data_IF_230539764937
#
_entry.id   IF_230539764937
#
_cell.length_a   1.000
_cell.length_b   1.000
_cell.length_c   1.000
_cell.angle_alpha   90.00
_cell.angle_beta   90.00
_cell.angle_gamma   90.00
#
_symmetry.space_group_name_H-M   'P 1'
#
loop_
_entity.id
_entity.type
_entity.pdbx_description
1 polymer ?
#
# COMPACT_ATOMS: atom_id res chain seq x y z
N UNK A 1 -10.95 -59.04 19.42
CA UNK A 1 -11.86 -58.39 19.88
C UNK A 1 -10.61 -57.56 21.13
N UNK A 2 -10.47 -56.36 20.96
CA UNK A 2 -9.47 -55.46 21.11
C UNK A 2 -10.09 -54.78 23.14
N UNK A 3 -9.34 -54.26 23.88
CA UNK A 3 -9.48 -53.70 24.81
C UNK A 3 -8.44 -53.42 25.37
N UNK A 4 -7.70 -51.90 24.93
CA UNK A 4 -7.44 -50.76 24.91
C UNK A 4 -7.44 -50.16 26.07
N UNK A 5 -6.62 -49.13 26.51
CA UNK A 5 -5.96 -48.43 27.17
C UNK A 5 -4.97 -47.67 27.74
N UNK A 6 -4.05 -46.67 27.98
CA UNK A 6 -3.67 -45.59 28.22
C UNK A 6 -1.83 -46.34 28.63
N UNK A 7 -1.57 -46.15 27.18
CA UNK A 7 -0.09 -45.13 26.92
C UNK A 7 -0.44 -43.81 26.32
N UNK A 8 -0.28 -42.54 27.04
CA UNK A 8 -0.31 -41.28 26.53
C UNK A 8 1.27 -41.16 26.67
N UNK A 9 1.61 -40.69 25.38
CA UNK A 9 3.02 -39.57 25.14
C UNK A 9 3.15 -38.24 25.87
N UNK A 10 3.66 -38.42 26.67
CA UNK A 10 4.37 -36.77 27.26
C UNK A 10 5.35 -36.24 26.62
N UNK A 11 5.02 -36.67 25.24
CA UNK A 11 5.97 -35.35 24.38
C UNK A 11 5.64 -34.37 22.83
N UNK A 12 4.17 -33.64 23.47
CA UNK A 12 4.22 -32.74 22.20
C UNK A 12 3.15 -30.87 22.95
N UNK A 13 3.76 -30.62 24.14
CA UNK A 13 3.44 -29.20 24.83
C UNK A 13 5.16 -28.82 24.85
N UNK A 14 6.26 -29.33 24.81
CA UNK A 14 7.69 -28.44 24.73
C UNK A 14 7.63 -27.51 23.60
N UNK A 15 6.74 -27.37 22.18
CA UNK A 15 7.20 -26.90 20.86
C UNK A 15 6.01 -26.12 20.44
N UNK A 16 5.15 -25.27 21.43
CA UNK A 16 5.00 -23.85 21.23
C UNK A 16 4.29 -22.98 22.24
N UNK A 17 5.80 -23.11 22.73
CA UNK A 17 6.10 -21.50 23.49
C UNK A 17 7.42 -20.84 23.15
N UNK A 18 7.85 -20.70 21.77
CA UNK A 18 8.95 -20.32 21.26
C UNK A 18 8.99 -19.34 20.07
N UNK A 19 7.57 -19.03 19.91
CA UNK A 19 7.93 -18.03 18.26
C UNK A 19 7.41 -16.51 18.71
N UNK A 20 6.81 -15.85 19.81
CA UNK A 20 6.24 -14.80 20.12
C UNK A 20 7.97 -13.64 20.08
N UNK A 21 8.92 -14.56 20.42
CA UNK A 21 10.28 -13.80 20.52
C UNK A 21 11.42 -14.84 19.67
N UNK A 22 10.59 -15.09 18.89
CA UNK A 22 11.70 -15.66 17.63
C UNK A 22 13.45 -15.04 17.13
N UNK A 23 14.42 -15.79 17.78
CA UNK A 23 15.93 -14.74 17.10
C UNK A 23 15.58 -13.85 15.74
N UNK A 24 15.73 -12.55 16.16
CA UNK A 24 15.90 -12.08 15.20
C UNK A 24 17.71 -12.56 14.11
N UNK A 25 17.80 -12.69 12.87
CA UNK A 25 19.00 -12.34 12.19
C UNK A 25 19.63 -11.31 12.24
N UNK A 26 21.17 -11.26 12.60
CA UNK A 26 21.81 -10.07 13.17
C UNK A 26 21.04 -9.19 11.99
N UNK A 27 20.19 -7.73 12.18
CA UNK A 27 19.80 -6.51 11.55
C UNK A 27 18.75 -6.74 11.66
N UNK A 28 18.18 -7.52 11.63
CA UNK A 28 16.17 -7.26 11.60
C UNK A 28 15.69 -7.18 12.27
N UNK A 29 14.20 -6.29 12.35
CA UNK A 29 13.66 -5.88 13.43
C UNK A 29 12.86 -7.14 13.81
N UNK A 30 12.22 -7.25 15.08
CA UNK A 30 11.64 -8.05 15.51
C UNK A 30 10.11 -8.70 15.02
N UNK A 31 9.86 -9.46 14.99
CA UNK A 31 8.45 -10.23 14.45
C UNK A 31 7.51 -9.41 15.21
N UNK A 32 7.83 -8.84 16.53
CA UNK A 32 6.59 -8.30 17.07
C UNK A 32 6.37 -6.78 16.87
N UNK A 33 7.54 -6.14 16.69
CA UNK A 33 7.54 -4.61 15.90
C UNK A 33 6.56 -4.67 14.67
N UNK A 34 7.10 -5.73 14.04
CA UNK A 34 6.60 -5.50 12.33
C UNK A 34 5.14 -5.65 12.19
N UNK A 35 4.20 -6.28 13.95
CA UNK A 35 3.23 -7.06 13.93
C UNK A 35 2.26 -5.96 14.18
N UNK A 36 3.04 -5.35 15.33
CA UNK A 36 2.03 -3.58 15.84
C UNK A 36 2.47 -2.29 14.97
N UNK A 37 3.26 -2.43 13.75
CA UNK A 37 3.60 -1.58 13.20
C UNK A 37 1.99 -1.69 12.51
N UNK A 38 2.01 -2.82 11.45
CA UNK A 38 0.35 -2.84 10.51
C UNK A 38 -0.56 -2.37 11.44
N UNK A 39 -1.11 -2.06 12.69
CA UNK A 39 -1.92 -1.30 13.19
C UNK A 39 -1.77 0.09 12.66
N UNK A 40 -1.01 1.06 12.80
CA UNK A 40 -0.46 2.47 12.64
C UNK A 40 -2.06 2.77 11.30
N UNK A 41 -2.21 1.96 9.95
CA UNK A 41 -3.64 2.05 9.12
C UNK A 41 -4.72 2.11 10.38
N UNK A 42 -4.74 1.12 11.22
CA UNK A 42 -6.02 0.98 11.98
C UNK A 42 -6.40 2.04 13.57
N UNK A 43 -5.33 2.45 13.68
CA UNK A 43 -4.70 3.52 14.92
C UNK A 43 -5.11 4.93 14.49
N UNK A 44 -4.53 5.61 13.35
CA UNK A 44 -4.69 6.55 12.78
C UNK A 44 -5.95 7.47 12.23
N UNK A 45 -7.14 6.37 12.01
CA UNK A 45 -8.59 6.71 12.01
C UNK A 45 -9.23 6.99 12.78
N UNK A 46 -8.63 7.12 14.49
CA UNK A 46 -9.09 7.18 15.48
C UNK A 46 -9.15 8.82 15.53
N UNK A 47 -7.85 9.49 15.66
CA UNK A 47 -7.65 10.72 15.82
C UNK A 47 -8.06 12.38 14.77
N UNK A 48 -7.71 11.34 13.92
CA UNK A 48 -8.47 11.76 12.23
C UNK A 48 -10.02 12.37 12.49
N UNK A 49 -10.82 11.63 12.73
CA UNK A 49 -12.74 10.64 13.21
C UNK A 49 -12.54 12.38 14.27
N UNK A 50 -11.90 11.56 15.40
CA UNK A 50 -12.13 13.02 16.55
C UNK A 50 -11.99 14.50 16.30
N UNK A 51 -10.74 14.38 15.76
CA UNK A 51 -10.37 16.25 15.31
C UNK A 51 -11.43 17.13 14.61
N UNK A 52 -11.90 15.85 13.64
CA UNK A 52 -12.52 16.46 12.33
C UNK A 52 -13.80 16.95 12.71
N UNK A 53 -14.75 15.69 13.80
CA UNK A 53 -16.05 16.21 14.93
C UNK A 53 -15.63 17.68 15.47
N UNK A 54 -14.46 18.05 16.39
CA UNK A 54 -14.34 19.08 16.97
C UNK A 54 -14.19 20.36 16.14
N UNK A 55 -13.83 19.90 15.29
CA UNK A 55 -13.67 21.29 13.91
C UNK A 55 -15.16 21.79 14.17
N UNK A 56 -15.61 20.74 13.89
CA UNK A 56 -17.02 21.19 13.19
C UNK A 56 -17.73 21.96 14.44
N UNK A 57 -17.70 21.17 15.61
CA UNK A 57 -18.05 21.56 16.90
C UNK A 57 -17.34 23.26 16.87
N UNK A 58 -16.68 23.49 17.26
CA UNK A 58 -15.99 24.36 16.98
C UNK A 58 -16.03 25.35 15.97
N UNK A 59 -16.63 25.28 14.85
CA UNK A 59 -17.10 26.04 13.90
C UNK A 59 -18.54 26.19 14.32
N UNK A 60 -19.41 25.71 14.06
CA UNK A 60 -21.25 25.26 14.99
C UNK A 60 -20.77 26.53 15.98
N UNK A 61 -19.94 26.87 16.73
CA UNK A 61 -20.19 27.40 18.26
C UNK A 61 -19.69 29.17 17.81
N UNK A 62 -18.74 28.97 17.15
CA UNK A 62 -18.32 30.48 16.46
C UNK A 62 -19.24 30.93 15.39
N UNK A 63 -20.30 30.09 14.62
CA UNK A 63 -20.69 30.66 13.22
C UNK A 63 -21.75 30.90 13.90
N UNK A 64 -22.89 29.98 14.81
CA UNK A 64 -24.28 29.86 15.09
C UNK A 64 -24.30 31.01 16.47
N UNK A 65 -23.16 31.76 17.30
CA UNK A 65 -23.33 32.76 18.06
C UNK A 65 -24.26 32.94 19.05
N UNK A 66 -25.37 31.49 19.51
CA UNK A 66 -26.52 31.78 19.94
C UNK A 66 -25.96 31.03 21.58
N UNK A 67 -27.02 32.17 22.02
CA UNK A 67 -27.03 31.72 23.68
C UNK A 67 -27.02 29.98 23.94
N UNK A 68 -25.81 29.30 23.94
CA UNK A 68 -26.10 27.73 24.11
C UNK A 68 -25.32 27.28 25.43
N UNK A 69 -26.00 27.03 26.22
CA UNK A 69 -25.66 26.55 27.54
C UNK A 69 -24.82 25.56 27.37
N UNK A 70 -23.69 25.11 26.82
CA UNK A 70 -22.80 24.30 26.47
C UNK A 70 -22.04 24.22 27.69
N UNK A 71 -21.68 23.51 28.18
CA UNK A 71 -20.35 23.55 29.46
C UNK A 71 -19.47 23.84 28.72
N UNK A 72 -18.29 24.38 29.45
CA UNK A 72 -17.16 24.24 28.88
C UNK A 72 -16.20 23.30 28.41
N UNK A 73 -16.52 22.60 29.45
CA UNK A 73 -15.42 21.04 28.95
C UNK A 73 -15.90 20.13 28.36
N UNK A 74 -17.18 20.47 26.98
CA UNK A 74 -17.40 19.31 26.18
C UNK A 74 -16.35 18.96 25.36
N UNK A 75 -15.26 19.79 24.68
CA UNK A 75 -14.31 19.35 24.02
C UNK A 75 -13.37 18.46 24.67
N UNK A 76 -12.93 18.76 25.89
CA UNK A 76 -12.01 18.26 26.92
C UNK A 76 -11.85 16.32 26.33
N UNK A 77 -12.98 15.69 26.94
CA UNK A 77 -12.65 14.63 26.85
C UNK A 77 -12.61 14.02 25.30
N UNK A 78 -13.42 14.38 24.04
CA UNK A 78 -12.77 13.93 22.76
C UNK A 78 -11.09 14.64 22.42
N UNK A 79 -11.03 15.48 22.97
CA UNK A 79 -9.23 16.17 22.58
C UNK A 79 -8.68 14.97 23.53
N UNK A 80 -8.47 14.35 24.34
CA UNK A 80 -7.92 13.91 25.29
C UNK A 80 -8.14 12.04 24.36
N UNK A 81 -9.05 11.61 23.87
CA UNK A 81 -9.03 10.24 23.14
C UNK A 81 -8.45 10.52 21.99
N UNK A 82 -8.22 11.50 21.14
CA UNK A 82 -8.01 11.69 20.09
C UNK A 82 -6.27 12.06 20.10
N UNK A 83 -5.78 12.58 21.27
CA UNK A 83 -4.09 13.03 21.85
C UNK A 83 -3.87 11.54 22.15
N UNK A 84 -4.22 10.46 23.00
CA UNK A 84 -3.69 9.63 23.44
C UNK A 84 -4.13 8.25 22.09
N UNK A 85 -4.91 8.69 20.61
CA UNK A 85 -4.86 7.45 19.79
C UNK A 85 -4.00 8.64 18.99
N UNK A 86 -3.52 9.46 18.87
CA UNK A 86 -2.44 10.06 18.07
C UNK A 86 -1.12 9.24 18.18
N UNK A 87 -0.95 9.55 19.86
CA UNK A 87 0.54 8.96 20.43
C UNK A 87 0.61 7.75 19.93
N UNK A 88 -0.60 6.85 19.99
CA UNK A 88 -0.33 5.42 19.58
C UNK A 88 -0.41 5.17 18.19
N UNK A 89 -0.90 5.82 17.54
CA UNK A 89 -0.57 6.17 15.58
C UNK A 89 1.07 6.32 15.52
N UNK A 90 1.17 7.15 16.49
CA UNK A 90 3.15 7.27 16.25
C UNK A 90 3.69 6.39 16.53
N UNK A 91 3.67 5.65 17.93
CA UNK A 91 4.08 4.70 18.07
C UNK A 91 4.39 3.51 17.31
N UNK A 92 3.24 2.99 16.64
CA UNK A 92 2.78 2.07 15.74
C UNK A 92 3.26 2.56 13.92
N UNK A 93 3.25 3.67 14.16
CA UNK A 93 4.03 4.16 12.71
C UNK A 93 5.57 3.94 12.89
N UNK A 94 6.03 4.39 13.74
CA UNK A 94 7.35 4.45 14.10
C UNK A 94 7.88 2.62 14.00
N UNK A 95 7.22 1.59 14.58
CA UNK A 95 7.56 0.45 14.19
C UNK A 95 7.33 0.19 12.69
N UNK A 96 6.55 0.83 12.12
CA UNK A 96 5.98 0.18 10.47
C UNK A 96 7.31 0.99 9.79
N UNK A 97 7.43 2.36 10.54
CA UNK A 97 8.74 2.44 9.26
C UNK A 97 9.90 2.29 9.38
N UNK A 98 10.50 1.85 10.64
CA UNK A 98 11.37 0.34 10.71
C UNK A 98 11.16 -1.14 10.05
N UNK A 99 10.21 -0.95 10.67
CA UNK A 99 9.74 -2.53 9.86
C UNK A 99 9.73 -3.06 8.22
N UNK A 100 9.43 -1.94 7.57
CA UNK A 100 9.06 -2.38 6.37
C UNK A 100 10.30 -1.72 4.91
N UNK A 101 11.10 -1.02 5.33
CA UNK A 101 12.60 -0.37 4.86
C UNK A 101 11.76 0.99 3.96
N UNK A 102 10.89 1.25 4.81
CA UNK A 102 10.49 2.95 4.05
C UNK A 102 11.68 4.15 4.50
N UNK A 103 13.23 3.27 4.92
CA UNK A 103 14.03 4.50 5.45
C UNK A 103 14.95 5.08 3.80
N UNK A 104 15.16 6.45 4.56
CA UNK A 104 15.41 7.11 3.12
C UNK A 104 14.59 7.35 1.85
N UNK A 105 13.53 7.60 2.38
CA UNK A 105 12.42 7.64 1.69
C UNK A 105 11.95 9.28 2.04
N UNK A 106 12.16 10.57 1.23
CA UNK A 106 11.88 11.72 1.47
C UNK A 106 10.25 11.82 2.13
N UNK A 107 9.63 11.22 1.11
CA UNK A 107 8.16 11.31 1.45
C UNK A 107 7.71 10.34 2.89
N UNK A 108 8.08 9.38 3.15
CA UNK A 108 7.82 8.59 4.55
C UNK A 108 8.36 9.41 5.47
N UNK A 109 9.42 9.74 5.63
CA UNK A 109 10.24 11.09 7.01
C UNK A 109 9.27 11.88 7.03
N UNK A 110 9.01 12.44 6.12
CA UNK A 110 8.31 14.00 6.03
C UNK A 110 6.44 13.88 6.92
N UNK A 111 5.89 12.60 6.23
CA UNK A 111 5.00 11.80 7.05
C UNK A 111 5.39 11.48 8.71
N UNK A 112 6.23 10.70 8.59
CA UNK A 112 6.82 10.33 9.82
C UNK A 112 6.60 11.70 10.90
N UNK A 113 7.41 12.84 10.45
CA UNK A 113 7.73 14.25 11.51
C UNK A 113 6.25 14.65 11.54
N UNK A 114 5.90 14.93 10.18
CA UNK A 114 4.00 15.68 10.15
C UNK A 114 3.39 14.80 11.61
N UNK A 115 3.71 13.29 11.37
CA UNK A 115 2.35 12.72 12.65
C UNK A 115 3.00 13.17 14.03
N UNK A 116 4.72 13.00 14.12
CA UNK A 116 4.74 13.12 15.02
C UNK A 116 4.70 14.84 15.89
N UNK A 117 4.80 15.96 15.28
CA UNK A 117 4.55 17.16 15.43
C UNK A 117 2.86 17.58 15.72
N UNK A 118 2.24 16.45 14.80
CA UNK A 118 0.47 16.39 15.17
C UNK A 118 0.33 15.97 16.42
N UNK A 119 1.04 14.80 16.73
CA UNK A 119 0.75 14.24 18.35
C UNK A 119 1.44 15.26 19.17
N UNK A 120 2.16 15.88 19.32
CA UNK A 120 2.53 16.54 20.20
C UNK A 120 1.67 17.68 20.20
N UNK A 121 1.32 18.55 18.98
CA UNK A 121 -0.16 19.76 19.26
C UNK A 121 -0.86 19.42 19.66
N UNK A 122 -1.50 17.73 19.31
CA UNK A 122 -2.77 17.56 19.86
C UNK A 122 -2.88 17.38 21.64
N UNK A 123 -1.45 17.52 22.04
CA UNK A 123 -1.68 16.86 23.93
C UNK A 123 -0.95 18.63 23.83
N UNK A 124 -0.88 19.27 23.59
CA UNK A 124 -0.35 20.85 23.66
C UNK A 124 -2.43 21.54 23.99
N UNK A 125 -2.91 21.12 22.51
CA UNK A 125 -3.97 21.59 22.22
C UNK A 125 -4.58 21.02 23.48
N UNK A 126 -5.05 19.74 24.12
CA UNK A 126 -5.45 19.27 25.50
C UNK A 126 -5.63 20.34 26.69
N UNK A 127 -4.27 20.44 26.97
CA UNK A 127 -3.49 21.23 27.65
C UNK A 127 -3.75 22.31 27.95
N UNK A 128 -3.90 23.53 26.85
CA UNK A 128 -4.61 24.72 26.73
C UNK A 128 -5.83 24.85 26.95
N UNK A 129 -6.69 23.51 26.45
CA UNK A 129 -8.50 23.77 26.87
C UNK A 129 -8.30 23.32 28.06
N UNK A 130 -7.54 22.30 28.70
CA UNK A 130 -7.85 22.54 30.18
C UNK A 130 -7.40 22.95 31.15
N UNK A 131 -6.76 24.14 30.59
CA UNK A 131 -6.06 25.79 31.16
C UNK A 131 -6.96 26.60 30.79
N UNK A 132 -7.61 26.21 29.64
CA UNK A 132 -8.72 27.42 29.48
C UNK A 132 -9.92 27.31 30.14
N UNK A 133 -10.51 26.37 30.63
CA UNK A 133 -11.63 26.03 31.33
C UNK A 133 -11.22 25.92 32.74
N UNK A 134 -9.80 25.71 33.33
CA UNK A 134 -10.07 25.90 34.78
C UNK A 134 -9.72 27.36 34.95
N UNK A 135 -9.07 28.09 34.69
CA UNK A 135 -8.53 29.60 34.70
C UNK A 135 -9.63 30.71 33.48
N UNK A 136 -10.65 29.82 32.89
CA UNK A 136 -11.38 30.69 32.54
C UNK A 136 -10.96 31.87 31.69
N UNK A 137 -9.98 31.81 31.15
CA UNK A 137 -9.26 32.31 29.96
C UNK A 137 -9.86 31.89 28.49
N UNK A 138 -9.43 33.21 27.76
CA UNK A 138 -9.57 33.65 26.22
C UNK A 138 -9.71 32.00 25.09
N UNK A 139 -10.93 31.86 24.80
CA UNK A 139 -10.49 30.53 23.45
C UNK A 139 -9.67 30.55 22.16
N UNK A 140 -9.14 32.05 22.21
CA UNK A 140 -8.49 32.50 20.93
C UNK A 140 -7.20 31.15 20.86
N UNK A 141 -6.37 31.11 21.80
CA UNK A 141 -4.84 30.52 21.76
C UNK A 141 -5.41 29.29 21.69
N UNK A 142 -6.11 28.66 22.32
CA UNK A 142 -6.47 27.37 21.67
C UNK A 142 -6.88 26.69 20.51
N UNK A 143 -8.07 28.12 20.01
CA UNK A 143 -8.42 27.67 18.74
C UNK A 143 -7.69 27.93 17.54
N UNK A 144 -6.86 28.28 17.95
CA UNK A 144 -5.59 29.04 16.62
C UNK A 144 -4.47 27.89 16.56
N UNK A 145 -4.60 26.86 17.66
CA UNK A 145 -3.65 25.80 17.44
C UNK A 145 -4.38 24.35 17.25
N UNK A 146 -5.66 24.54 17.72
CA UNK A 146 -6.50 23.19 17.06
C UNK A 146 -6.80 23.17 15.43
N UNK A 147 -6.67 24.61 14.81
CA UNK A 147 -7.02 24.58 13.68
C UNK A 147 -5.94 24.47 12.71
N UNK A 148 -4.49 25.17 13.03
CA UNK A 148 -3.46 25.13 12.77
C UNK A 148 -2.70 23.24 12.89
N UNK A 149 -3.39 22.75 13.99
CA UNK A 149 -3.18 21.15 14.37
C UNK A 149 -3.90 20.16 13.21
N UNK A 150 -5.12 21.11 12.59
CA UNK A 150 -5.77 20.45 11.78
C UNK A 150 -5.34 20.10 10.22
N UNK A 151 -4.85 21.42 10.16
CA UNK A 151 -4.05 21.81 9.21
C UNK A 151 -3.32 20.94 8.49
N UNK A 152 -2.41 20.51 9.82
CA UNK A 152 -0.96 20.44 9.55
C UNK A 152 -1.53 18.67 9.60
N UNK A 153 -2.56 18.06 10.41
CA UNK A 153 -3.03 17.00 10.06
C UNK A 153 -3.43 16.10 8.64
N UNK A 154 -4.27 17.20 8.10
CA UNK A 154 -4.72 17.24 6.49
C UNK A 154 -3.47 17.23 5.86
N UNK A 155 -2.30 18.08 6.15
CA UNK A 155 -1.54 17.97 5.14
C UNK A 155 -0.41 16.62 5.18
N UNK A 156 -0.56 16.43 6.60
CA UNK A 156 0.42 14.59 6.70
C UNK A 156 -0.50 13.40 5.92
N UNK A 157 -1.90 13.39 6.40
CA UNK A 157 -2.89 12.63 5.69
C UNK A 157 -2.75 12.95 4.54
N UNK A 158 -2.10 13.23 3.52
CA UNK A 158 -2.24 13.64 2.01
C UNK A 158 -1.06 12.97 1.79
N UNK A 159 0.26 13.07 2.69
CA UNK A 159 1.32 12.40 2.29
C UNK A 159 1.24 10.72 2.68
N UNK A 160 0.31 10.50 3.66
CA UNK A 160 -0.35 9.28 4.12
C UNK A 160 -0.72 8.17 3.12
N UNK A 161 -1.72 9.00 2.14
CA UNK A 161 -2.70 8.21 1.68
C UNK A 161 -1.87 8.37 0.11
N UNK A 162 -0.44 9.10 -0.67
CA UNK A 162 0.69 9.39 -1.58
C UNK A 162 1.75 7.93 -1.25
N UNK A 163 1.64 7.79 -0.16
CA UNK A 163 2.74 6.83 0.35
C UNK A 163 1.97 5.16 -0.12
N UNK A 164 0.13 5.09 0.54
CA UNK A 164 0.03 3.78 -0.25
C UNK A 164 -0.58 3.63 -1.92
N UNK A 165 -1.74 5.13 -1.95
CA UNK A 165 -1.86 4.76 -3.32
C UNK A 165 -1.39 5.47 -4.31
N UNK A 166 -0.47 6.13 -4.14
CA UNK A 166 0.39 7.03 -5.09
C UNK A 166 -0.01 8.12 -5.07
N UNK A 167 0.88 9.92 -5.76
CA UNK A 167 0.32 10.89 -6.30
C UNK A 167 -1.04 11.19 -6.60
N UNK A 168 -1.33 10.47 -7.70
CA UNK A 168 -2.44 10.69 -8.68
C UNK A 168 -3.61 10.17 -8.49
N UNK A 169 -3.63 9.32 -7.44
CA UNK A 169 -5.15 8.22 -7.25
C UNK A 169 -6.13 9.02 -6.57
N UNK A 170 -6.18 10.44 -6.38
CA UNK A 170 -7.23 10.91 -6.35
C UNK A 170 -8.03 11.96 -7.65
N UNK A 171 -6.64 12.15 -8.86
CA UNK A 171 -7.00 12.83 -10.12
C UNK A 171 -7.38 11.81 -10.48
N UNK A 172 -6.41 10.31 -10.99
CA UNK A 172 -6.90 9.50 -11.96
C UNK A 172 -8.69 9.32 -12.62
N UNK A 173 -9.57 9.64 -11.72
CA UNK A 173 -10.98 9.39 -12.19
C UNK A 173 -11.42 10.79 -12.27
N UNK A 174 -10.98 12.00 -11.93
CA UNK A 174 -11.35 13.16 -11.98
C UNK A 174 -12.50 13.33 -12.96
N UNK A 175 -13.79 14.06 -12.85
CA UNK A 175 -14.71 14.27 -13.77
C UNK A 175 -14.08 15.42 -14.98
N UNK A 176 -14.35 15.91 -16.05
CA UNK A 176 -13.96 16.96 -16.91
C UNK A 176 -14.08 17.76 -16.18
N UNK A 177 -14.93 18.59 -15.55
CA UNK A 177 -15.10 20.16 -14.87
C UNK A 177 -13.60 19.95 -13.79
N UNK A 178 -13.69 19.06 -12.94
CA UNK A 178 -12.68 18.86 -12.08
C UNK A 178 -10.78 18.62 -12.37
N UNK A 179 -11.15 18.29 -13.87
CA UNK A 179 -10.04 18.30 -14.25
C UNK A 179 -9.00 19.69 -14.79
N UNK A 180 -10.28 20.66 -15.39
CA UNK A 180 -9.78 21.99 -16.26
C UNK A 180 -9.76 22.73 -14.78
N UNK A 181 -10.59 22.63 -13.80
CA UNK A 181 -10.16 23.61 -12.32
C UNK A 181 -8.76 23.07 -12.18
N UNK A 182 -8.30 21.98 -11.99
CA UNK A 182 -7.03 21.33 -11.56
C UNK A 182 -5.89 21.47 -12.99
N UNK A 183 -6.00 22.01 -13.71
CA UNK A 183 -5.22 21.83 -15.16
C UNK A 183 -4.70 20.50 -15.39
N UNK A 184 -4.98 19.43 -14.91
CA UNK A 184 -4.60 18.23 -15.58
C UNK A 184 -4.93 17.89 -17.03
N UNK A 185 -3.92 17.15 -17.49
CA UNK A 185 -3.67 16.97 -18.82
C UNK A 185 -5.39 16.03 -18.98
N UNK A 186 -5.70 16.30 -20.54
CA UNK A 186 -6.98 15.86 -21.02
C UNK A 186 -7.07 14.49 -21.19
N UNK A 187 -8.01 13.61 -20.46
CA UNK A 187 -8.04 12.16 -20.90
C UNK A 187 -8.13 11.20 -21.63
N UNK A 188 -7.52 11.58 -23.15
CA UNK A 188 -7.18 10.93 -23.96
C UNK A 188 -6.25 9.62 -23.88
N UNK A 189 -5.53 9.79 -22.60
CA UNK A 189 -4.48 8.73 -22.11
C UNK A 189 -5.63 7.40 -21.99
N UNK A 190 -6.64 7.66 -20.70
CA UNK A 190 -6.78 6.78 -20.00
C UNK A 190 -7.98 6.55 -20.49
N UNK A 191 -8.99 7.34 -21.78
CA UNK A 191 -10.15 6.01 -22.49
C UNK A 191 -8.78 5.08 -23.42
N UNK A 192 -7.88 5.19 -23.50
CA UNK A 192 -7.17 4.19 -24.18
C UNK A 192 -6.78 2.98 -23.81
N UNK A 193 -7.00 3.47 -22.27
CA UNK A 193 -7.18 1.81 -21.04
C UNK A 193 -8.58 1.21 -20.71
N UNK A 194 -9.39 2.09 -21.51
CA UNK A 194 -11.04 1.80 -21.09
C UNK A 194 -11.40 1.59 -22.25
N UNK A 195 -11.05 1.25 -23.84
CA UNK A 195 -11.71 0.62 -24.54
C UNK A 195 -11.80 -1.18 -24.36
N UNK A 196 -13.22 -1.37 -24.21
CA UNK A 196 -13.60 -2.77 -24.97
C UNK A 196 -12.71 -3.20 -25.42
N UNK A 197 -11.71 -4.40 -25.50
CA UNK A 197 -11.02 -5.22 -26.19
C UNK A 197 -11.71 -5.27 -27.46
N UNK A 198 -12.08 -4.36 -28.29
CA UNK A 198 -12.82 -5.00 -29.36
C UNK A 198 -11.28 -5.29 -30.30
N UNK A 199 -11.66 -6.90 -30.25
CA UNK A 199 -10.43 -7.96 -31.26
C UNK A 199 -9.61 -6.80 -32.06
N UNK A 200 -8.48 -6.34 -31.50
CA UNK A 200 -7.38 -5.63 -32.67
C UNK A 200 -6.49 -6.80 -32.39
N UNK A 201 -6.13 -7.16 -33.47
CA UNK A 201 -4.88 -8.22 -33.24
C UNK A 201 -4.03 -8.44 -32.85
N UNK A 202 -3.60 -9.54 -31.95
CA UNK A 202 -2.45 -9.39 -31.00
C UNK A 202 -1.37 -9.60 -31.74
N UNK A 203 -0.81 -8.67 -32.66
CA UNK A 203 -0.07 -9.28 -33.71
C UNK A 203 0.97 -8.08 -34.11
N UNK A 204 0.35 -6.76 -33.76
CA UNK A 204 1.00 -5.66 -33.99
C UNK A 204 1.45 -4.89 -33.05
N UNK A 205 0.57 -5.02 -31.83
CA UNK A 205 1.13 -4.31 -30.56
C UNK A 205 2.29 -4.85 -30.14
N UNK A 206 2.97 -4.12 -29.55
CA UNK A 206 4.12 -4.23 -28.60
C UNK A 206 4.36 -5.16 -27.25
N UNK A 207 5.09 -5.96 -27.27
CA UNK A 207 4.63 -7.81 -26.69
C UNK A 207 4.64 -6.43 -24.91
N UNK A 208 5.67 -5.87 -24.96
CA UNK A 208 5.67 -5.28 -23.85
C UNK A 208 4.57 -4.70 -23.20
N UNK A 209 3.43 -3.78 -24.16
CA UNK A 209 2.37 -2.81 -23.69
C UNK A 209 1.47 -3.50 -23.39
N UNK A 210 1.20 -5.13 -24.28
CA UNK A 210 -0.02 -5.45 -24.06
C UNK A 210 0.03 -6.63 -23.46
N UNK A 211 1.25 -7.49 -23.05
CA UNK A 211 1.16 -8.67 -22.23
C UNK A 211 2.21 -8.47 -21.10
N UNK A 212 3.46 -7.92 -20.86
CA UNK A 212 4.60 -7.68 -19.80
C UNK A 212 4.37 -6.45 -18.81
N UNK A 213 3.78 -5.25 -19.22
CA UNK A 213 3.58 -4.11 -18.73
C UNK A 213 2.31 -4.86 -17.60
N UNK A 214 0.98 -5.07 -18.25
CA UNK A 214 0.18 -5.69 -16.97
C UNK A 214 0.65 -6.34 -16.03
N UNK A 215 0.86 -7.48 -16.25
CA UNK A 215 1.90 -8.40 -15.37
C UNK A 215 2.49 -7.72 -14.24
N UNK A 216 3.53 -6.84 -15.11
CA UNK A 216 4.31 -6.03 -13.79
C UNK A 216 3.36 -4.96 -12.91
N UNK A 217 2.25 -4.40 -13.16
CA UNK A 217 1.39 -3.62 -12.58
C UNK A 217 1.04 -3.79 -11.66
N UNK A 218 0.39 -5.25 -12.00
CA UNK A 218 -0.14 -5.97 -10.79
C UNK A 218 1.01 -6.32 -9.64
N UNK A 219 1.69 -6.95 -10.12
CA UNK A 219 2.85 -7.92 -9.45
C UNK A 219 3.85 -7.64 -8.90
N UNK A 220 4.21 -6.21 -9.14
CA UNK A 220 5.39 -5.45 -8.88
C UNK A 220 5.70 -3.89 -8.69
N UNK A 221 4.86 -3.59 -9.95
CA UNK A 221 5.16 -1.77 -9.40
C UNK A 221 4.47 -1.16 -7.57
N UNK A 222 3.46 -2.25 -7.06
CA UNK A 222 2.54 -2.05 -6.32
C UNK A 222 3.78 -1.64 -5.10
N UNK A 223 4.95 -2.35 -5.06
CA UNK A 223 6.02 -1.92 -4.06
C UNK A 223 7.19 -1.35 -4.49
N UNK A 224 7.28 -1.55 -6.53
CA UNK A 224 8.67 -1.07 -6.90
C UNK A 224 8.25 0.23 -7.17
N UNK A 225 7.79 1.37 -6.71
CA UNK A 225 6.96 2.74 -7.05
C UNK A 225 7.81 3.99 -6.75
N UNK A 226 7.93 4.83 -7.11
CA UNK A 226 8.16 5.88 -6.41
C UNK A 226 7.91 6.51 -4.55
N UNK A 227 6.70 5.91 -4.33
CA UNK A 227 6.21 6.20 -2.88
C UNK A 227 6.60 5.09 -2.31
N UNK A 228 7.08 4.05 -2.92
CA UNK A 228 7.49 2.74 -2.01
C UNK A 228 8.40 2.13 -3.28
N UNK A 229 9.98 1.93 -2.52
CA UNK A 229 10.57 1.32 -3.68
C UNK A 229 11.94 0.22 -3.01
N UNK A 230 11.03 -0.82 -2.68
CA UNK A 230 11.38 -1.45 -2.32
C UNK A 230 13.09 -1.85 -2.73
N UNK A 231 13.90 -2.26 -1.40
CA UNK A 231 15.30 -2.87 -2.43
C UNK A 231 15.97 -1.71 -3.42
N UNK A 232 15.44 -0.55 -2.99
CA UNK A 232 15.51 0.74 -4.15
C UNK A 232 15.50 0.59 -5.43
N UNK A 233 14.52 -0.01 -6.07
CA UNK A 233 14.27 -0.56 -6.93
C UNK A 233 12.88 0.04 -7.33
N UNK A 234 12.44 0.60 -8.52
CA UNK A 234 11.72 1.24 -9.04
C UNK A 234 11.09 0.48 -10.46
N UNK A 235 10.11 0.02 -10.60
CA UNK A 235 9.45 -0.32 -12.10
C UNK A 235 8.41 0.15 -12.40
N UNK A 236 8.38 1.76 -12.28
CA UNK A 236 7.31 2.37 -12.94
C UNK A 236 7.29 3.03 -14.21
N UNK A 237 8.63 2.96 -14.20
CA UNK A 237 9.18 3.30 -16.10
C UNK A 237 10.26 2.32 -16.06
N UNK A 238 10.29 2.37 -17.98
CA UNK A 238 10.97 1.05 -18.49
C UNK A 238 12.34 1.42 -17.93
N UNK A 239 13.01 2.46 -17.90
CA UNK A 239 14.49 2.58 -17.76
C UNK A 239 14.33 2.31 -16.23
N UNK A 240 13.72 2.43 -15.34
CA UNK A 240 14.28 1.98 -14.21
C UNK A 240 14.19 0.59 -13.89
N UNK A 241 13.13 0.47 -14.51
CA UNK A 241 12.63 -1.23 -14.52
C UNK A 241 14.20 -2.07 -15.19
N UNK A 242 14.53 -1.61 -16.43
CA UNK A 242 16.07 -2.22 -17.04
C UNK A 242 17.61 -1.96 -15.66
N UNK A 243 17.21 -0.49 -15.47
CA UNK A 243 18.70 -0.06 -14.16
C UNK A 243 18.76 -0.96 -13.01
N UNK A 244 17.81 -1.33 -12.86
CA UNK A 244 17.97 -2.02 -11.58
C UNK A 244 17.60 -1.48 -9.85
N UNK A 245 18.10 -1.69 -8.93
CA UNK A 245 18.24 -1.53 -7.96
C UNK A 245 19.71 -1.18 -7.18
N UNK A 246 19.53 -1.33 -5.59
CA UNK A 246 21.18 -1.25 -4.73
C UNK A 246 21.94 -2.33 -5.22
N UNK A 247 21.29 -3.84 -5.62
CA UNK A 247 22.62 -4.83 -5.75
C UNK A 247 22.62 -5.03 -6.77
N UNK A 248 21.99 -4.84 -7.85
CA UNK A 248 22.40 -5.45 -9.48
C UNK A 248 21.35 -4.50 -10.34
N UNK A 249 21.40 -4.42 -11.76
CA UNK A 249 20.41 -4.56 -12.73
C UNK A 249 19.41 -5.46 -12.54
N UNK A 250 18.38 -4.67 -12.93
CA UNK A 250 17.26 -5.12 -12.48
C UNK A 250 16.56 -6.50 -13.67
N UNK A 251 17.06 -6.16 -14.88
CA UNK A 251 17.11 -6.94 -16.21
C UNK A 251 17.86 -6.70 -17.10
N UNK A 252 18.31 -7.77 -17.36
CA UNK A 252 19.52 -7.68 -18.19
C UNK A 252 18.92 -8.00 -20.12
N UNK A 253 19.03 -7.33 -20.35
CA UNK A 253 18.20 -7.70 -21.93
C UNK A 253 18.78 -8.64 -22.55
N UNK A 254 18.39 -9.78 -22.95
CA UNK A 254 19.22 -10.74 -23.19
C UNK A 254 19.42 -11.79 -23.06
N UNK A 255 19.10 -11.91 -21.81
CA UNK A 255 19.90 -13.10 -20.22
C UNK A 255 18.42 -12.98 -19.44
N UNK A 256 17.77 -13.88 -19.66
CA UNK A 256 16.80 -13.97 -18.24
C UNK A 256 17.06 -14.61 -17.19
N UNK A 257 18.51 -15.75 -17.89
CA UNK A 257 19.07 -16.40 -16.28
C UNK A 257 19.70 -15.40 -15.24
N UNK A 258 20.14 -14.66 -15.82
CA UNK A 258 21.31 -13.26 -14.95
C UNK A 258 20.28 -12.44 -14.64
N UNK A 259 19.06 -12.02 -15.01
CA UNK A 259 18.04 -11.27 -14.56
C UNK A 259 17.53 -11.21 -13.07
N UNK A 260 17.80 -10.62 -12.29
CA UNK A 260 17.55 -10.82 -10.71
C UNK A 260 16.04 -10.62 -10.89
N UNK A 261 14.83 -10.16 -11.47
CA UNK A 261 13.46 -10.45 -11.46
C UNK A 261 13.30 -11.47 -11.66
N UNK A 262 13.90 -12.50 -12.39
CA UNK A 262 13.55 -13.56 -12.30
C UNK A 262 14.22 -15.07 -11.92
N UNK A 263 15.10 -14.00 -11.59
CA UNK A 263 16.11 -15.06 -9.80
C UNK A 263 14.86 -14.83 -9.02
N UNK A 264 14.50 -13.58 -8.37
CA UNK A 264 13.65 -13.19 -7.12
C UNK A 264 12.47 -14.56 -7.27
N UNK A 265 11.81 -13.82 -8.68
CA UNK A 265 10.26 -15.09 -8.67
C UNK A 265 10.47 -16.40 -8.08
N UNK A 266 11.70 -16.84 -8.63
CA UNK A 266 12.15 -18.33 -8.90
C UNK A 266 12.82 -18.99 -7.75
N UNK A 267 12.75 -17.88 -6.48
CA UNK A 267 13.19 -18.67 -5.45
C UNK A 267 12.07 -19.02 -5.15
N UNK A 268 12.91 -20.08 -3.68
CA UNK A 268 11.54 -20.91 -2.83
C UNK A 268 11.03 -19.73 -2.36
N UNK A 269 9.46 -20.13 -1.89
CA UNK A 269 8.19 -19.26 -1.83
C UNK A 269 8.65 -18.60 -0.04
N UNK A 270 9.62 -19.64 0.69
CA UNK A 270 9.64 -19.59 2.28
C UNK A 270 11.51 -18.65 2.08
N UNK A 271 12.04 -18.11 1.37
CA UNK A 271 13.04 -17.14 0.96
C UNK A 271 12.38 -15.81 1.36
N UNK A 272 13.60 -14.96 2.06
CA UNK A 272 12.92 -13.78 2.59
C UNK A 272 12.95 -12.82 1.51
N UNK A 273 13.92 -13.28 0.36
CA UNK A 273 14.23 -12.72 -0.86
C UNK A 273 13.20 -12.37 -2.31
N UNK A 274 12.24 -14.03 -1.73
CA UNK A 274 11.23 -14.35 -3.28
C UNK A 274 10.16 -12.89 -3.32
N UNK A 275 10.35 -12.73 -4.36
CA UNK A 275 8.75 -12.11 -4.79
C UNK A 275 8.02 -12.50 -6.01
N UNK A 276 7.08 -12.16 -5.85
CA UNK A 276 6.47 -10.99 -4.55
C UNK A 276 6.21 -11.64 -3.62
N UNK A 277 6.37 -11.18 -2.02
CA UNK A 277 6.53 -11.45 -0.64
C UNK A 277 5.24 -12.60 -0.49
N UNK A 278 5.19 -12.71 0.66
CA UNK A 278 4.25 -13.81 1.16
C UNK A 278 3.23 -13.24 1.88
N UNK A 279 1.71 -13.91 1.29
CA UNK A 279 0.49 -12.95 1.19
C UNK A 279 0.02 -12.42 -0.07
N UNK A 280 1.08 -12.29 -1.17
CA UNK A 280 0.65 -11.74 -2.20
C UNK A 280 0.60 -12.88 -3.30
N UNK A 281 0.12 -12.88 -4.93
CA UNK A 281 -0.18 -13.95 -5.52
C UNK A 281 0.67 -14.11 -6.74
N UNK A 282 1.67 -15.18 -6.27
CA UNK A 282 2.61 -15.33 -7.02
C UNK A 282 2.58 -15.44 -8.51
N UNK A 283 3.49 -14.86 -9.69
CA UNK A 283 3.42 -15.51 -11.03
C UNK A 283 3.17 -16.76 -11.32
N UNK A 284 2.55 -16.86 -12.24
CA UNK A 284 1.73 -18.02 -13.02
C UNK A 284 3.33 -19.12 -13.77
N UNK A 285 3.63 -19.85 -14.11
CA UNK A 285 3.99 -20.64 -14.92
C UNK A 285 4.22 -19.96 -16.16
N UNK A 286 3.47 -19.67 -16.62
CA UNK A 286 2.99 -19.55 -17.88
C UNK A 286 3.84 -17.72 -17.84
N UNK A 287 3.47 -16.79 -16.79
CA UNK A 287 4.02 -15.70 -17.21
C UNK A 287 5.24 -15.27 -16.93
N UNK A 288 5.73 -16.20 -15.96
CA UNK A 288 7.48 -16.42 -15.76
C UNK A 288 8.05 -16.58 -17.35
N UNK A 289 7.27 -17.88 -17.79
CA UNK A 289 8.00 -18.06 -19.52
C UNK A 289 7.69 -16.95 -20.15
N UNK A 290 6.85 -16.50 -20.11
CA UNK A 290 6.52 -15.17 -21.27
C UNK A 290 7.50 -14.21 -20.49
N UNK A 291 7.74 -13.97 -19.39
CA UNK A 291 8.89 -12.17 -19.06
C UNK A 291 10.00 -13.03 -19.57
N UNK A 292 10.24 -14.25 -19.16
CA UNK A 292 11.51 -14.71 -19.61
C UNK A 292 12.04 -14.62 -20.91
N UNK A 293 11.36 -15.04 -21.94
CA UNK A 293 11.17 -15.49 -23.40
C UNK A 293 11.36 -13.93 -23.69
N UNK A 294 10.81 -12.91 -23.21
CA UNK A 294 10.51 -11.31 -23.88
C UNK A 294 12.16 -10.69 -23.40
N UNK A 295 12.64 -11.02 -22.16
CA UNK A 295 13.94 -10.68 -21.24
C UNK A 295 14.76 -11.32 -22.48
N UNK A 296 15.09 -12.28 -22.96
CA UNK A 296 16.10 -13.53 -23.87
C UNK A 296 15.66 -12.25 -25.26
N UNK A 297 15.09 -12.03 -25.78
CA UNK A 297 14.99 -11.57 -27.17
C UNK A 297 15.37 -9.95 -27.12
N UNK A 298 15.78 -9.84 -25.88
CA UNK A 298 16.34 -8.12 -25.96
C UNK A 298 15.55 -6.96 -24.86
N UNK A 299 14.17 -7.74 -24.60
CA UNK A 299 13.24 -7.17 -23.67
C UNK A 299 13.03 -5.48 -24.59
N UNK A 300 12.72 -5.57 -25.40
CA UNK A 300 12.32 -4.53 -26.67
C UNK A 300 11.25 -3.84 -25.60
N UNK A 301 11.01 -2.42 -25.48
CA UNK A 301 9.30 -2.28 -25.43
C UNK A 301 8.57 -1.79 -26.41
N UNK A 302 9.34 -1.97 -27.60
CA UNK A 302 8.31 -1.43 -28.79
C UNK A 302 8.16 -2.73 -29.97
N UNK A 303 8.86 -3.87 -29.55
CA UNK A 303 8.82 -5.06 -30.69
C UNK A 303 7.07 -5.83 -30.62
N UNK A 304 6.62 -5.81 -31.59
CA UNK A 304 5.71 -6.78 -31.38
C UNK A 304 6.12 -8.28 -31.52
N UNK A 305 4.97 -9.16 -31.06
CA UNK A 305 5.42 -10.76 -31.38
C UNK A 305 5.53 -11.00 -32.44
N UNK A 306 5.15 -10.89 -33.90
CA UNK A 306 5.06 -10.79 -35.27
C UNK A 306 7.01 -10.50 -35.90
N UNK A 307 7.56 -9.20 -34.98
CA UNK A 307 8.66 -8.79 -35.32
C UNK A 307 9.50 -9.41 -34.37
N UNK A 308 8.87 -10.53 -33.41
CA UNK A 308 10.43 -11.16 -32.67
C UNK A 308 10.09 -12.59 -32.66
N UNK A 309 9.48 -13.53 -33.81
CA UNK A 309 9.26 -14.83 -34.15
C UNK A 309 9.04 -15.37 -32.64
N UNK A 310 8.28 -14.77 -31.76
CA UNK A 310 7.65 -15.68 -31.15
C UNK A 310 7.48 -17.31 -31.10
N UNK A 311 8.08 -18.38 -30.38
CA UNK A 311 7.65 -19.90 -30.22
C UNK A 311 6.82 -19.90 -29.89
N UNK A 312 5.93 -20.98 -30.77
CA UNK A 312 4.52 -21.72 -30.77
C UNK A 312 3.56 -21.77 -29.31
N UNK A 313 4.35 -22.41 -28.27
CA UNK A 313 4.43 -22.37 -26.89
C UNK A 313 4.19 -21.02 -26.08
N UNK A 314 5.33 -20.04 -26.87
CA UNK A 314 4.67 -18.51 -25.98
C UNK A 314 3.94 -18.24 -26.52
N UNK A 315 3.00 -18.08 -27.83
CA UNK A 315 2.36 -17.75 -28.23
C UNK A 315 0.90 -18.28 -27.48
N UNK A 316 0.81 -19.48 -27.35
CA UNK A 316 0.08 -20.40 -26.67
C UNK A 316 0.13 -19.65 -25.21
N UNK A 317 0.92 -19.72 -24.55
CA UNK A 317 0.91 -19.06 -22.98
C UNK A 317 0.35 -17.56 -22.93
N UNK A 318 0.54 -16.62 -24.10
CA UNK A 318 0.19 -15.19 -24.54
C UNK A 318 -1.09 -14.97 -24.24
N UNK A 319 -2.05 -16.23 -25.19
CA UNK A 319 -3.24 -16.25 -26.07
C UNK A 319 -4.05 -16.77 -24.33
N UNK A 320 -3.24 -17.72 -23.68
CA UNK A 320 -4.13 -18.23 -22.23
C UNK A 320 -3.97 -16.80 -21.21
N UNK A 321 -3.23 -15.84 -20.95
CA UNK A 321 -3.44 -15.17 -20.68
C UNK A 321 -4.37 -14.02 -20.49
N UNK A 322 -4.11 -13.29 -21.80
CA UNK A 322 -5.06 -12.64 -22.45
C UNK A 322 -6.83 -13.34 -22.45
N UNK A 323 -7.18 -14.69 -22.50
CA UNK A 323 -8.61 -14.92 -21.98
C UNK A 323 -8.43 -14.66 -20.63
N UNK A 324 -7.72 -15.17 -19.68
CA UNK A 324 -7.43 -15.36 -18.62
C UNK A 324 -7.82 -13.39 -17.94
N UNK A 325 -7.49 -12.87 -18.21
CA UNK A 325 -7.60 -11.12 -18.06
C UNK A 325 -9.42 -10.94 -18.67
N UNK A 326 -9.45 -11.43 -19.94
CA UNK A 326 -11.47 -11.59 -20.68
C UNK A 326 -12.24 -11.92 -19.60
N UNK A 327 -12.08 -13.19 -18.89
CA UNK A 327 -13.13 -13.81 -18.39
C UNK A 327 -13.62 -12.62 -17.41
N UNK A 328 -14.92 -13.03 -17.29
CA UNK A 328 -15.44 -12.08 -16.28
C UNK A 328 -15.42 -12.13 -14.84
N UNK A 329 -14.99 -11.64 -14.09
CA UNK A 329 -14.71 -11.89 -12.97
C UNK A 329 -15.59 -12.36 -12.31
N UNK A 330 -16.00 -13.47 -11.71
CA UNK A 330 -16.55 -14.47 -11.42
C UNK A 330 -17.18 -13.56 -9.59
N UNK A 331 -18.55 -13.08 -9.48
CA UNK A 331 -19.01 -12.91 -8.17
C UNK A 331 -18.91 -13.62 -7.31
N UNK A 332 -18.57 -13.93 -5.89
CA UNK A 332 -17.79 -14.48 -5.05
C UNK A 332 -19.28 -15.31 -5.03
N UNK A 333 -20.54 -14.93 -5.01
CA UNK A 333 -21.76 -15.82 -4.75
C UNK A 333 -21.89 -16.76 -5.36
N UNK A 334 -21.24 -17.15 -6.39
CA UNK A 334 -21.03 -18.54 -7.09
C UNK A 334 -21.09 -19.72 -6.98
N UNK A 335 -19.93 -19.52 -5.93
CA UNK A 335 -19.04 -20.76 -5.24
C UNK A 335 -20.05 -21.48 -4.22
N UNK A 336 -20.80 -21.01 -3.76
CA UNK A 336 -21.74 -22.07 -2.45
C UNK A 336 -23.03 -23.06 -3.33
N UNK A 337 -23.00 -23.13 -4.61
CA UNK A 337 -24.15 -23.72 -5.05
C UNK A 337 -23.71 -24.99 -5.75
N UNK A 338 -21.92 -25.06 -5.88
CA UNK A 338 -22.01 -26.43 -6.01
C UNK A 338 -21.86 -27.61 -5.15
N UNK A 339 -22.01 -27.09 -4.12
CA UNK A 339 -21.29 -28.31 -2.87
C UNK A 339 -22.70 -28.78 -2.43
N UNK A 340 -23.78 -28.40 -3.06
CA UNK A 340 -24.99 -28.98 -2.25
C UNK A 340 -25.60 -30.26 -3.00
N UNK A 341 -25.09 -30.42 -4.04
CA UNK A 341 -25.67 -31.79 -5.31
C UNK A 341 -24.84 -32.96 -5.52
N UNK A 342 -24.51 -33.59 -3.87
CA UNK A 342 -23.77 -34.79 -3.83
C UNK A 342 -24.38 -35.30 -3.66
#
# INVERSE_FOLDING_TARGET
>A
MDSNISEWPHHRWSRCSGDFFGPSHRGEVPNLIKFFGRFHPVLLHLPIGVFSLIIIQELRLIFLRKNTTQPKNTSIFPIFFGAASAILSVLAGLALFHGDDYRGQELAERHLWGGMIFSIAAVVTLTLKSWQVARGTSSAFYRVLLFGSVGLMGFTSHDGATITHGPTYLTEYAPGPIRKILALPDSKENDRKQQPVEKASTTEQSVYASVIHPIFERSCVQCHKESKAKGKYRMDTYELLVKGGKESEGLIPGNSAESNIIKRVMLPKDDEEHMPPEGKTPLSADEIAVISWWIDTGADPKKSIAEINAPAEIIAAIDKLAQAAAAPKADPADLEEESSTQ
#
